data_IF_272430001516
#
_entry.id   IF_272430001516
#
_cell.length_a   1.000
_cell.length_b   1.000
_cell.length_c   1.000
_cell.angle_alpha   90.00
_cell.angle_beta   90.00
_cell.angle_gamma   90.00
#
_symmetry.space_group_name_H-M   'P 1'
#
loop_
_entity.id
_entity.type
_entity.pdbx_description
1 polymer ?
#
# COMPACT_ATOMS: atom_id res chain seq x y z
N UNK A 1 -6.62 35.40 -7.07
CA UNK A 1 -6.05 34.10 -5.84
C UNK A 1 -6.38 32.76 -6.59
N UNK A 2 -5.89 31.81 -6.95
CA UNK A 2 -6.13 30.40 -7.81
C UNK A 2 -6.14 29.45 -6.79
N UNK A 3 -8.05 29.07 -6.89
CA UNK A 3 -8.81 28.57 -5.45
C UNK A 3 -8.48 26.81 -5.87
N UNK A 4 -8.00 26.41 -7.06
CA UNK A 4 -8.18 25.22 -7.53
C UNK A 4 -7.30 24.30 -6.45
N UNK A 5 -7.64 22.78 -5.83
CA UNK A 5 -7.01 22.26 -4.95
C UNK A 5 -5.58 21.90 -5.26
N UNK A 6 -4.43 21.66 -4.30
CA UNK A 6 -3.02 21.18 -4.52
C UNK A 6 -3.42 20.44 -6.04
N UNK A 7 -2.22 20.18 -6.75
CA UNK A 7 -1.85 19.23 -7.93
C UNK A 7 -1.58 17.70 -7.27
N UNK A 8 -2.39 16.65 -7.74
CA UNK A 8 -2.64 15.60 -7.50
C UNK A 8 -3.69 15.36 -5.57
N UNK A 9 -4.53 16.43 -5.51
CA UNK A 9 -5.45 16.51 -4.68
C UNK A 9 -6.57 16.39 -5.23
N UNK A 10 -7.75 16.58 -4.53
CA UNK A 10 -9.02 16.63 -5.32
C UNK A 10 -9.84 16.87 -3.94
N UNK A 11 -11.15 18.10 -3.89
CA UNK A 11 -12.46 17.85 -3.04
C UNK A 11 -13.00 16.88 -3.65
N UNK A 12 -13.79 16.03 -2.48
CA UNK A 12 -15.35 15.49 -2.70
C UNK A 12 -16.09 16.14 -2.38
N UNK A 13 -17.04 17.08 -3.13
CA UNK A 13 -17.98 17.26 -3.21
C UNK A 13 -19.26 16.81 -3.42
N UNK A 14 -20.34 17.11 -2.85
CA UNK A 14 -21.24 16.18 -3.08
C UNK A 14 -22.46 16.19 -4.60
N UNK A 15 -22.48 14.99 -4.99
CA UNK A 15 -22.55 14.23 -4.60
C UNK A 15 -21.41 12.87 -4.41
N UNK A 16 -19.90 12.97 -4.58
CA UNK A 16 -18.79 12.59 -4.82
C UNK A 16 -18.31 12.01 -3.52
N UNK A 17 -18.55 13.31 -1.87
CA UNK A 17 -18.33 12.63 -0.85
C UNK A 17 -19.37 11.69 -0.35
N UNK A 18 -20.53 11.47 -0.60
CA UNK A 18 -21.95 10.62 -0.08
C UNK A 18 -21.11 9.18 -0.77
N UNK A 19 -20.86 9.29 -1.94
CA UNK A 19 -20.87 7.83 -2.46
C UNK A 19 -19.02 7.63 -1.88
N UNK A 20 -18.09 8.18 -1.54
CA UNK A 20 -16.98 7.95 -1.01
C UNK A 20 -17.47 7.26 0.72
N UNK A 21 -17.96 8.06 1.38
CA UNK A 21 -18.63 7.41 2.52
C UNK A 21 -19.33 6.54 2.60
N UNK A 22 -20.09 5.78 1.41
CA UNK A 22 -20.73 4.56 1.36
C UNK A 22 -19.63 3.68 1.24
N UNK A 23 -18.63 3.72 0.56
CA UNK A 23 -17.17 2.52 0.38
C UNK A 23 -16.98 2.50 2.00
N UNK A 24 -16.49 3.59 2.58
CA UNK A 24 -16.15 3.55 3.78
C UNK A 24 -16.67 2.86 5.09
N UNK A 25 -18.52 3.01 4.84
CA UNK A 25 -19.36 2.39 5.69
C UNK A 25 -19.13 1.11 5.23
N UNK A 26 -19.81 0.46 4.17
CA UNK A 26 -19.09 -1.34 3.53
C UNK A 26 -17.67 -1.80 4.08
N UNK A 27 -16.44 -0.44 4.14
CA UNK A 27 -15.56 -1.37 4.37
C UNK A 27 -15.56 -1.98 6.08
N UNK A 28 -15.99 -0.65 6.95
CA UNK A 28 -16.22 -0.65 8.47
C UNK A 28 -17.04 -2.35 8.98
N UNK A 29 -17.91 -2.19 7.74
CA UNK A 29 -19.02 -3.38 8.06
C UNK A 29 -18.38 -4.83 7.95
N UNK A 30 -17.84 -4.93 6.73
CA UNK A 30 -16.97 -5.88 6.46
C UNK A 30 -15.77 -6.78 7.51
N UNK A 31 -15.05 -5.14 7.86
CA UNK A 31 -14.09 -5.62 8.47
C UNK A 31 -14.16 -6.20 9.92
N UNK A 32 -15.61 -5.52 10.18
CA UNK A 32 -15.94 -5.94 12.03
C UNK A 32 -16.91 -7.47 11.66
N UNK A 33 -17.24 -7.75 10.48
CA UNK A 33 -17.83 -9.25 10.69
C UNK A 33 -16.49 -10.18 10.14
N UNK A 34 -15.80 -9.89 9.97
CA UNK A 34 -14.65 -10.55 10.23
C UNK A 34 -13.65 -10.51 11.57
N UNK A 35 -13.74 -9.85 12.54
CA UNK A 35 -13.29 -9.43 13.88
C UNK A 35 -12.30 -8.49 13.82
N UNK A 36 -11.94 -7.99 13.07
CA UNK A 36 -10.99 -6.53 12.96
C UNK A 36 -11.57 -5.51 14.04
N UNK A 37 -11.25 -4.39 14.65
CA UNK A 37 -11.52 -3.48 14.94
C UNK A 37 -10.87 -2.30 14.48
N UNK A 38 -11.32 -1.41 14.39
CA UNK A 38 -11.01 0.00 14.34
C UNK A 38 -9.44 0.62 14.73
N UNK A 39 -8.67 0.97 14.36
CA UNK A 39 -7.34 1.85 14.56
C UNK A 39 -7.38 3.00 13.83
N UNK A 40 -6.88 4.17 14.33
CA UNK A 40 -6.15 5.25 13.99
C UNK A 40 -5.12 5.81 14.56
N UNK A 41 -4.45 6.03 13.30
CA UNK A 41 -2.74 6.67 13.77
C UNK A 41 -3.00 8.03 13.36
N UNK A 42 -1.87 9.25 13.90
CA UNK A 42 -1.33 10.42 13.88
C UNK A 42 -1.36 10.25 11.98
N UNK A 43 -1.64 11.33 11.11
CA UNK A 43 -1.73 11.70 9.44
C UNK A 43 -0.10 11.53 9.73
N UNK A 44 1.05 12.32 10.06
CA UNK A 44 2.51 12.43 10.27
C UNK A 44 2.85 11.27 11.49
N UNK A 45 4.30 10.88 10.80
CA UNK A 45 4.96 10.31 11.60
C UNK A 45 6.70 10.73 11.88
N UNK A 46 7.24 10.11 12.70
CA UNK A 46 8.60 10.45 12.88
C UNK A 46 9.34 9.42 11.12
N UNK A 47 10.11 10.39 10.84
CA UNK A 47 10.60 9.81 9.23
C UNK A 47 11.19 8.70 9.48
N UNK A 48 12.01 8.16 10.10
CA UNK A 48 12.69 7.18 10.85
C UNK A 48 12.12 5.44 10.69
N UNK A 49 10.79 6.23 11.16
CA UNK A 49 10.13 5.31 10.95
C UNK A 49 9.46 4.66 10.06
N UNK A 50 9.29 5.14 8.96
CA UNK A 50 9.07 4.94 7.64
C UNK A 50 10.97 4.29 7.04
N UNK A 51 11.53 5.15 7.03
CA UNK A 51 12.80 4.28 6.67
C UNK A 51 13.38 3.07 7.46
N UNK A 52 12.98 2.89 8.43
CA UNK A 52 13.24 1.58 8.95
C UNK A 52 11.92 0.35 8.40
N UNK A 53 11.16 0.75 8.33
CA UNK A 53 10.05 -0.47 7.40
C UNK A 53 9.69 -0.72 6.37
N UNK A 54 10.38 0.48 5.51
CA UNK A 54 10.09 0.40 4.07
C UNK A 54 10.90 0.40 3.06
N UNK A 55 12.40 0.24 3.73
CA UNK A 55 13.56 0.26 3.21
C UNK A 55 14.42 1.25 2.95
N UNK A 56 15.82 2.09 3.09
CA UNK A 56 16.33 3.22 3.15
C UNK A 56 16.22 3.28 1.48
N UNK A 57 16.37 2.47 0.71
CA UNK A 57 16.73 2.00 -0.39
C UNK A 57 15.26 2.09 -2.06
N UNK A 58 13.99 1.76 -1.03
CA UNK A 58 12.49 1.84 -1.20
C UNK A 58 12.68 2.80 -2.33
N UNK A 59 11.65 2.92 -3.48
CA UNK A 59 10.82 4.51 -4.15
C UNK A 59 10.09 5.16 -3.62
N UNK A 60 9.41 5.08 -2.31
CA UNK A 60 8.62 5.64 -1.32
C UNK A 60 9.29 6.50 -0.45
N UNK A 61 10.55 5.56 0.04
CA UNK A 61 11.46 6.41 0.62
C UNK A 61 12.20 7.44 0.42
N UNK A 62 12.69 6.99 -0.63
CA UNK A 62 13.78 7.83 -1.49
C UNK A 62 12.89 8.62 -2.23
N UNK A 63 11.83 9.24 -2.65
CA UNK A 63 11.25 9.86 -3.69
C UNK A 63 10.09 10.69 -3.79
N UNK A 64 8.93 9.61 -2.65
CA UNK A 64 7.68 9.58 -2.68
C UNK A 64 7.22 10.22 -1.56
N UNK A 65 7.94 10.69 -0.21
CA UNK A 65 7.37 11.06 0.80
C UNK A 65 7.56 12.31 1.11
N UNK A 66 6.05 13.19 1.66
CA UNK A 66 6.43 14.28 2.16
C UNK A 66 6.96 14.59 3.49
N UNK A 67 8.48 14.76 3.26
CA UNK A 67 9.21 15.15 4.30
C UNK A 67 8.70 16.56 5.00
N UNK A 68 9.41 16.98 6.44
CA UNK A 68 9.42 18.02 6.74
C UNK A 68 9.84 18.67 8.31
N UNK A 69 10.26 19.18 8.61
CA UNK A 69 10.94 19.62 10.26
C UNK A 69 9.86 20.58 10.78
N UNK A 70 9.61 19.69 11.85
CA UNK A 70 9.06 20.80 12.95
C UNK A 70 9.32 22.08 13.41
N UNK A 71 8.86 22.68 14.26
CA UNK A 71 9.52 24.12 15.52
C UNK A 71 10.34 23.36 16.40
N UNK A 72 10.51 21.88 16.82
CA UNK A 72 11.44 21.13 17.48
C UNK A 72 12.64 20.78 17.01
N UNK A 73 12.60 20.79 15.63
CA UNK A 73 13.86 20.36 14.70
C UNK A 73 13.93 18.85 14.14
N UNK A 74 12.88 18.29 14.64
CA UNK A 74 12.23 17.21 14.59
C UNK A 74 11.67 16.42 12.86
N UNK A 75 12.33 15.43 12.05
CA UNK A 75 12.04 15.50 11.27
C UNK A 75 10.71 14.42 11.23
N UNK A 76 9.58 14.87 10.31
CA UNK A 76 8.54 14.55 10.34
C UNK A 76 7.87 14.04 8.87
N UNK A 77 7.18 12.85 8.25
CA UNK A 77 6.59 12.71 7.36
C UNK A 77 5.25 12.27 7.18
N UNK A 78 3.95 12.70 6.23
CA UNK A 78 3.00 12.46 5.92
C UNK A 78 2.61 11.10 6.06
N UNK A 79 2.05 10.52 6.37
CA UNK A 79 2.04 8.89 6.06
C UNK A 79 2.12 8.64 5.02
N UNK A 80 2.97 7.83 4.10
CA UNK A 80 2.90 7.46 2.92
C UNK A 80 1.94 5.76 2.68
N UNK A 81 1.73 5.11 3.95
CA UNK A 81 1.49 4.01 3.97
C UNK A 81 0.62 3.49 5.33
N UNK A 82 -0.13 2.86 5.90
CA UNK A 82 -1.09 2.91 7.31
C UNK A 82 0.27 1.46 8.12
N UNK A 83 0.53 0.39 7.34
CA UNK A 83 1.44 -0.67 8.12
C UNK A 83 2.21 -0.44 8.74
N UNK A 84 3.14 0.72 8.46
CA UNK A 84 4.32 1.06 9.70
C UNK A 84 3.58 1.99 11.15
N UNK A 85 2.96 2.65 10.47
CA UNK A 85 1.90 3.47 11.53
C UNK A 85 1.13 3.05 12.48
N UNK A 86 0.29 1.81 11.83
CA UNK A 86 -0.22 1.12 12.75
C UNK A 86 0.42 -0.09 13.42
N UNK A 87 1.84 -1.05 13.26
CA UNK A 87 2.78 -1.40 13.91
C UNK A 87 3.36 -0.99 15.01
N UNK A 88 3.88 -0.04 14.63
CA UNK A 88 4.57 1.18 16.07
C UNK A 88 3.46 1.77 17.03
N UNK A 89 1.88 1.51 16.58
CA UNK A 89 1.21 1.93 17.87
C UNK A 89 0.94 0.65 18.75
N UNK A 90 0.87 -0.16 17.91
CA UNK A 90 0.69 -1.65 18.76
C UNK A 90 2.03 -2.23 19.31
N UNK A 91 3.19 -1.45 18.72
CA UNK A 91 4.54 -1.96 20.08
C UNK A 91 4.92 -1.20 20.68
N UNK A 92 3.99 -0.17 20.77
CA UNK A 92 3.99 1.01 21.92
C UNK A 92 2.73 1.19 23.52
N UNK A 93 1.96 0.18 22.49
CA UNK A 93 0.80 0.12 23.45
C UNK A 93 1.61 -1.30 24.67
N UNK A 94 1.97 -0.89 25.78
CA UNK A 94 2.42 -2.10 26.19
C UNK A 94 0.97 -3.16 27.35
N UNK A 95 0.28 -2.90 26.92
CA UNK A 95 -0.98 -4.12 27.16
C UNK A 95 -0.74 -5.40 26.70
N UNK A 96 -0.99 -5.96 27.24
CA UNK A 96 -1.16 -7.53 27.32
C UNK A 96 -2.14 -7.76 26.37
N UNK A 97 -2.03 -7.59 24.52
CA UNK A 97 -3.04 -8.04 23.87
C UNK A 97 -2.67 -9.41 23.39
N UNK A 98 -4.53 -9.44 23.20
CA UNK A 98 -4.33 -11.21 22.96
C UNK A 98 -4.03 -11.09 21.27
N UNK A 99 -3.20 -12.34 21.30
CA UNK A 99 -2.89 -12.68 19.93
C UNK A 99 -4.19 -13.50 19.49
N UNK A 100 -4.66 -13.66 17.84
CA UNK A 100 -4.09 -12.82 16.58
C UNK A 100 -5.00 -11.10 16.67
N UNK A 101 -4.21 -10.33 17.18
CA UNK A 101 -4.29 -8.71 17.10
C UNK A 101 -5.11 -8.55 15.65
N UNK A 102 -6.19 -7.90 15.57
CA UNK A 102 -6.88 -7.79 13.91
C UNK A 102 -7.40 -6.60 13.75
N UNK A 103 -6.98 -5.68 13.28
CA UNK A 103 -7.42 -4.24 12.97
C UNK A 103 -7.27 -4.09 11.39
N UNK A 104 -8.28 -2.80 11.19
CA UNK A 104 -8.45 -1.97 10.48
C UNK A 104 -8.83 -0.96 10.40
N UNK A 105 -8.23 -0.02 9.38
CA UNK A 105 -8.15 1.58 9.11
C UNK A 105 -8.70 1.97 7.71
N UNK A 106 -9.62 2.83 8.01
CA UNK A 106 -10.03 3.73 6.74
C UNK A 106 -9.62 5.48 6.69
N UNK A 107 -8.31 5.78 6.21
CA UNK A 107 -7.32 7.22 6.01
C UNK A 107 -6.63 7.52 4.67
N UNK A 108 -6.30 9.21 4.79
CA UNK A 108 -5.41 9.08 3.81
C UNK A 108 -3.81 8.97 3.89
N UNK A 109 -3.56 8.89 2.86
CA UNK A 109 -2.13 8.59 2.74
C UNK A 109 -1.47 10.05 1.36
N UNK A 110 -0.02 9.80 1.76
CA UNK A 110 0.41 11.39 0.93
C UNK A 110 1.56 10.29 -0.06
N UNK A 111 1.48 10.44 -0.96
CA UNK A 111 2.73 10.06 -1.98
C UNK A 111 3.28 11.41 -3.29
N UNK A 112 4.60 11.58 -2.51
CA UNK A 112 4.61 12.43 -3.97
C UNK A 112 4.53 11.86 -5.54
N UNK A 113 3.86 10.92 -5.77
CA UNK A 113 4.00 10.64 -6.95
C UNK A 113 3.95 11.17 -8.70
N UNK A 114 3.83 10.95 -9.90
CA UNK A 114 3.60 11.72 -10.79
C UNK A 114 1.98 11.62 -10.75
N UNK A 115 0.94 12.58 -10.40
CA UNK A 115 -0.50 12.27 -10.93
C UNK A 115 -0.66 11.95 -12.26
N UNK A 116 -1.52 11.14 -12.17
CA UNK A 116 -2.06 10.57 -13.23
C UNK A 116 -3.72 9.82 -12.86
N UNK A 117 -4.23 9.33 -14.15
CA UNK A 117 -5.99 8.75 -14.02
C UNK A 117 -5.65 7.87 -12.91
N UNK A 118 -6.28 7.48 -11.85
CA UNK A 118 -6.54 6.65 -10.23
C UNK A 118 -5.12 7.13 -9.47
N UNK A 119 -4.08 7.48 -9.86
CA UNK A 119 -2.96 8.02 -9.61
C UNK A 119 -2.72 9.48 -8.34
N UNK A 120 -3.63 9.41 -7.26
CA UNK A 120 -3.26 10.84 -6.86
C UNK A 120 -2.21 10.64 -6.28
N UNK A 121 -1.26 12.27 -5.41
CA UNK A 121 -0.92 12.70 -4.04
C UNK A 121 -1.48 12.34 -2.94
N UNK A 122 -2.94 12.65 -2.98
CA UNK A 122 -3.31 12.33 -1.49
C UNK A 122 -4.08 10.91 -2.28
N UNK A 123 -4.13 9.84 -1.33
CA UNK A 123 -5.14 8.95 -2.06
C UNK A 123 -5.75 8.32 -0.08
N UNK A 124 -7.11 7.64 -0.70
CA UNK A 124 -7.67 6.80 0.17
C UNK A 124 -6.99 5.28 0.69
N UNK A 125 -6.84 5.05 1.45
CA UNK A 125 -6.47 3.92 1.70
C UNK A 125 -6.96 3.04 2.85
N UNK A 126 -8.41 1.58 2.44
CA UNK A 126 -8.64 0.96 3.19
C UNK A 126 -7.53 -0.27 3.88
N UNK A 127 -7.33 -0.60 4.72
CA UNK A 127 -6.04 -1.48 4.86
C UNK A 127 -6.71 -2.62 6.61
N UNK A 128 -6.39 -3.63 6.04
CA UNK A 128 -6.11 -4.74 7.07
C UNK A 128 -5.11 -4.91 7.87
N UNK A 129 -4.68 -5.32 8.77
CA UNK A 129 -3.34 -6.13 9.76
C UNK A 129 -4.18 -7.25 10.60
N UNK A 130 -3.09 -8.00 10.85
CA UNK A 130 -3.15 -9.11 11.60
C UNK A 130 -1.47 -9.45 11.98
N UNK A 131 -1.67 -9.28 13.56
CA UNK A 131 -0.15 -9.32 14.38
C UNK A 131 -0.76 -10.71 15.17
N UNK A 132 0.46 -11.69 15.06
CA UNK A 132 0.55 -12.42 16.16
C UNK A 132 0.21 -13.89 15.52
N UNK A 133 -0.29 -14.13 14.44
CA UNK A 133 -0.58 -15.24 13.23
C UNK A 133 0.39 -15.72 12.81
N UNK A 134 0.96 -16.66 12.51
CA UNK A 134 2.20 -17.09 11.85
C UNK A 134 1.31 -18.07 10.63
N UNK A 135 -0.03 -18.60 10.62
CA UNK A 135 -0.59 -19.60 9.74
C UNK A 135 -0.79 -18.85 8.93
N UNK A 136 -0.91 -19.74 7.45
CA UNK A 136 -1.13 -19.21 6.09
C UNK A 136 -2.49 -18.92 6.06
N UNK A 137 -3.72 -19.46 6.87
CA UNK A 137 -4.82 -19.49 7.39
C UNK A 137 -5.25 -17.52 7.19
N UNK A 138 -4.22 -16.99 7.99
CA UNK A 138 -4.52 -15.51 8.17
C UNK A 138 -4.27 -14.89 7.04
N UNK A 139 -3.16 -15.35 5.70
CA UNK A 139 -2.87 -14.93 4.32
C UNK A 139 -4.23 -14.89 3.65
N UNK A 140 -5.20 -16.04 4.13
CA UNK A 140 -5.90 -16.42 3.23
C UNK A 140 -7.73 -15.56 4.00
N UNK A 141 -7.26 -15.39 4.83
CA UNK A 141 -8.69 -14.42 5.38
C UNK A 141 -8.41 -12.90 4.76
N UNK A 142 -7.05 -12.60 4.83
CA UNK A 142 -6.54 -11.11 4.44
C UNK A 142 -7.01 -11.12 3.02
N UNK A 143 -6.74 -12.10 1.81
CA UNK A 143 -7.13 -12.55 0.75
C UNK A 143 -8.73 -12.20 0.37
N UNK A 144 -9.41 -13.31 1.51
CA UNK A 144 -11.19 -13.31 1.26
C UNK A 144 -11.76 -11.79 1.93
N UNK A 145 -11.45 -11.09 2.88
CA UNK A 145 -11.41 -9.78 3.09
C UNK A 145 -11.73 -8.50 1.66
N UNK A 146 -10.19 -9.15 1.38
CA UNK A 146 -10.35 -7.95 0.06
C UNK A 146 -10.90 -8.22 -1.22
N UNK A 147 -11.52 -9.55 -1.58
CA UNK A 147 -12.05 -10.45 -2.55
C UNK A 147 -14.00 -9.91 -2.00
N UNK A 148 -14.28 -10.20 -0.87
CA UNK A 148 -15.49 -10.02 0.10
C UNK A 148 -15.69 -8.44 -0.40
N UNK A 149 -14.73 -7.66 0.23
CA UNK A 149 -15.02 -6.02 -0.12
C UNK A 149 -15.36 -5.62 -1.35
N UNK A 150 -14.66 -6.32 -2.54
CA UNK A 150 -14.77 -5.60 -4.05
C UNK A 150 -16.00 -6.14 -4.60
N UNK A 151 -16.36 -7.15 -4.26
CA UNK A 151 -17.53 -8.14 -4.68
C UNK A 151 -18.93 -7.34 -3.97
N UNK A 152 -18.41 -6.68 -2.83
CA UNK A 152 -19.74 -6.01 -1.86
C UNK A 152 -19.89 -4.34 -2.73
N UNK A 153 -18.83 -4.30 -3.66
CA UNK A 153 -18.91 -2.90 -4.61
C UNK A 153 -19.64 -3.05 -5.56
N UNK A 154 -19.86 -4.66 -5.92
CA UNK A 154 -20.23 -4.60 -7.22
C UNK A 154 -19.10 -4.94 -8.49
N UNK A 155 -17.84 -5.28 -7.81
CA UNK A 155 -16.54 -5.19 -8.79
C UNK A 155 -16.78 -6.77 -8.68
N UNK A 156 -16.96 -7.40 -10.26
CA UNK A 156 -17.11 -9.02 -10.14
C UNK A 156 -16.10 -9.48 -11.39
N UNK A 157 -15.52 -8.27 -11.89
CA UNK A 157 -14.61 -8.37 -13.24
C UNK A 157 -12.74 -8.12 -12.58
N UNK A 158 -12.68 -9.15 -11.99
CA UNK A 158 -10.83 -8.73 -11.88
C UNK A 158 -10.39 -10.65 -11.46
N UNK A 159 -8.94 -10.38 -11.65
CA UNK A 159 -8.49 -11.99 -11.45
C UNK A 159 -7.15 -11.50 -10.53
N UNK A 160 -7.07 -12.79 -9.31
CA UNK A 160 -6.13 -12.57 -7.81
C UNK A 160 -4.91 -13.18 -8.63
N UNK A 161 -4.06 -12.30 -8.58
CA UNK A 161 -3.26 -13.08 -8.96
C UNK A 161 -1.87 -13.22 -7.51
N UNK A 162 -1.52 -14.11 -7.17
CA UNK A 162 -0.77 -14.76 -5.92
C UNK A 162 0.69 -14.82 -6.71
N UNK A 163 1.62 -14.10 -5.80
CA UNK A 163 2.92 -14.42 -6.03
C UNK A 163 3.81 -14.35 -4.60
N UNK A 164 4.59 -15.21 -4.26
CA UNK A 164 5.43 -15.17 -3.20
C UNK A 164 6.98 -14.33 -3.37
N UNK A 165 7.68 -13.72 -3.03
CA UNK A 165 9.10 -13.45 -3.08
C UNK A 165 10.14 -14.16 -2.44
N UNK A 166 9.36 -15.25 -1.82
CA UNK A 166 10.25 -16.25 -1.00
C UNK A 166 11.20 -16.52 -0.15
N UNK A 167 11.59 -16.72 0.51
CA UNK A 167 12.48 -16.70 1.84
C UNK A 167 14.18 -16.54 1.34
N UNK A 168 14.89 -16.28 2.85
CA UNK A 168 16.25 -16.17 2.65
C UNK A 168 17.00 -17.28 1.80
N UNK A 169 16.70 -18.51 2.03
CA UNK A 169 17.34 -19.47 0.95
C UNK A 169 17.05 -18.71 0.07
N UNK A 170 15.60 -19.02 -0.80
CA UNK A 170 15.55 -19.23 -2.28
C UNK A 170 15.75 -18.05 -2.85
N UNK A 171 15.19 -16.67 -2.20
CA UNK A 171 15.61 -15.50 -2.87
C UNK A 171 16.85 -14.70 -3.77
N UNK A 172 18.20 -15.65 -3.25
CA UNK A 172 19.08 -15.24 -4.04
C UNK A 172 18.74 -15.58 -5.27
N UNK A 173 19.03 -17.55 -5.27
CA UNK A 173 18.57 -17.87 -6.85
C UNK A 173 17.61 -17.37 -7.39
N UNK A 174 16.73 -17.32 -7.28
CA UNK A 174 15.20 -16.53 -7.66
C UNK A 174 15.78 -15.01 -8.66
N UNK A 175 16.51 -14.67 -7.73
CA UNK A 175 16.88 -13.11 -8.27
C UNK A 175 17.73 -12.87 -9.35
N UNK A 176 18.77 -14.32 -9.08
CA UNK A 176 19.77 -14.68 -10.55
C UNK A 176 18.88 -15.13 -11.43
N UNK A 177 18.08 -16.09 -11.51
CA UNK A 177 17.33 -16.40 -12.88
C UNK A 177 16.69 -15.54 -13.40
N UNK A 178 15.82 -14.31 -12.39
CA UNK A 178 15.02 -13.62 -12.92
C UNK A 178 16.07 -12.89 -13.83
N UNK A 179 17.24 -12.08 -12.86
CA UNK A 179 17.65 -11.22 -13.98
C UNK A 179 18.40 -11.59 -15.45
N UNK A 180 19.09 -13.23 -15.20
CA UNK A 180 19.05 -13.85 -16.55
C UNK A 180 18.34 -14.25 -17.34
N UNK A 181 16.70 -14.05 -17.38
CA UNK A 181 15.75 -14.02 -18.03
C UNK A 181 15.18 -13.11 -18.52
N UNK A 182 15.54 -11.91 -17.75
CA UNK A 182 15.33 -10.28 -18.26
C UNK A 182 16.45 -9.27 -18.96
N UNK A 183 17.51 -10.20 -18.88
CA UNK A 183 18.80 -10.11 -20.02
C UNK A 183 18.80 -10.44 -21.81
N UNK A 184 17.65 -11.71 -21.57
CA UNK A 184 17.45 -12.19 -22.71
C UNK A 184 16.97 -11.00 -23.82
N UNK A 185 17.51 -10.78 -25.23
CA UNK A 185 17.17 -9.96 -25.40
C UNK A 185 16.05 -10.26 -26.27
N UNK A 186 14.97 -9.34 -25.62
CA UNK A 186 13.74 -9.73 -25.84
C UNK A 186 13.22 -8.40 -26.90
N UNK A 187 13.26 -9.11 -27.95
CA UNK A 187 12.64 -7.75 -29.55
C UNK A 187 11.43 -6.73 -28.78
N UNK A 188 10.90 -6.66 -27.85
CA UNK A 188 9.77 -6.22 -27.55
C UNK A 188 9.81 -5.08 -25.94
N UNK A 189 11.27 -4.99 -25.22
CA UNK A 189 11.26 -4.77 -23.67
C UNK A 189 11.36 -3.07 -23.92
N UNK A 190 10.80 -2.11 -23.22
CA UNK A 190 10.98 -0.61 -24.10
C UNK A 190 12.38 -0.47 -22.70
N UNK A 191 13.38 0.66 -23.21
CA UNK A 191 14.48 0.77 -22.34
C UNK A 191 14.19 1.40 -20.64
N UNK A 192 12.87 1.76 -20.72
CA UNK A 192 12.47 2.00 -19.08
C UNK A 192 12.48 0.59 -18.30
N UNK A 193 12.34 -0.69 -19.00
CA UNK A 193 12.45 -1.67 -18.24
C UNK A 193 13.42 -2.35 -18.03
N UNK A 194 14.64 -2.19 -18.54
CA UNK A 194 15.77 -2.58 -18.34
C UNK A 194 16.78 -1.25 -17.55
N UNK A 195 16.46 -0.37 -16.98
CA UNK A 195 16.74 1.05 -16.30
C UNK A 195 16.75 0.16 -14.54
N UNK A 196 15.31 -0.51 -14.75
CA UNK A 196 14.53 -0.37 -13.45
C UNK A 196 15.11 -2.16 -12.96
N UNK A 197 14.75 -2.67 -13.96
CA UNK A 197 15.36 -4.18 -13.25
C UNK A 197 17.10 -4.68 -13.13
N UNK A 198 17.73 -3.28 -13.23
CA UNK A 198 19.51 -3.15 -12.76
C UNK A 198 19.08 -2.86 -11.38
N UNK A 199 18.38 -2.71 -10.98
CA UNK A 199 17.83 -1.58 -9.21
C UNK A 199 17.12 -2.57 -8.37
N UNK A 200 16.19 -2.76 -8.98
CA UNK A 200 15.04 -4.12 -8.37
C UNK A 200 14.49 -4.85 -9.30
N UNK A 201 15.09 -6.31 -9.36
CA UNK A 201 14.31 -7.10 -10.66
C UNK A 201 12.88 -7.48 -9.89
N UNK A 202 12.29 -7.36 -8.47
CA UNK A 202 11.50 -7.80 -8.02
C UNK A 202 10.51 -6.67 -8.28
N UNK A 203 10.75 -5.42 -8.77
CA UNK A 203 9.67 -4.25 -9.14
C UNK A 203 9.01 -4.84 -10.74
N UNK A 204 9.76 -5.83 -11.55
CA UNK A 204 9.60 -5.37 -12.92
C UNK A 204 8.34 -7.05 -13.42
N UNK A 205 8.43 -7.78 -12.00
CA UNK A 205 6.97 -8.86 -12.19
C UNK A 205 5.46 -8.18 -11.53
N UNK A 206 5.77 -6.78 -10.73
CA UNK A 206 4.69 -6.25 -10.25
C UNK A 206 3.90 -5.00 -10.99
N UNK A 207 4.89 -4.81 -12.45
CA UNK A 207 4.41 -3.93 -12.96
C UNK A 207 3.55 -4.85 -14.71
N UNK A 208 4.21 -5.37 -14.89
CA UNK A 208 3.64 -6.82 -15.96
C UNK A 208 2.71 -7.35 -15.74
N UNK A 209 1.34 -6.30 -16.38
CA UNK A 209 0.52 -6.83 -17.07
C UNK A 209 -1.23 -6.20 -17.04
N UNK A 210 -1.08 -5.10 -16.99
CA UNK A 210 -2.47 -4.41 -17.45
C UNK A 210 -2.75 -5.31 -18.91
N UNK A 211 -3.83 -5.78 -19.33
CA UNK A 211 -3.77 -6.08 -20.35
C UNK A 211 -4.62 -4.40 -21.20
N UNK A 212 -4.14 -3.41 -21.65
CA UNK A 212 -4.80 -2.76 -22.15
C UNK A 212 -5.72 -2.88 -23.89
N UNK A 213 -7.15 -3.13 -23.44
CA UNK A 213 -7.52 -3.24 -24.23
C UNK A 213 -9.33 -3.42 -23.77
N UNK A 214 -9.89 -2.40 -23.54
CA UNK A 214 -11.47 -1.91 -23.21
C UNK A 214 -11.53 -1.48 -25.26
N UNK A 215 -12.15 -2.04 -25.79
CA UNK A 215 -13.09 -1.45 -26.22
C UNK A 215 -14.76 -1.35 -25.79
#
# INVERSE_FOLDING_TARGET
>A
MDLTPPRGTLDLLPPGGGRMRAVYDRAAELARRYGYRYVETPGFESTELFKRTSGETSDVVSKEMYTFVDRGDRSLTLRPEGTAPVMRAYLADKHDRPTPFKTYYLTRMYRYGRPQAGRYREHRQFGIEIFGAAEAAADVEVILVGDAFLRSLGLTRYELQLNSIGDEACRPAYRDRLVAFLRRPCARSASTDRATTRRDPHRVLMVSRHPSRMR
#
